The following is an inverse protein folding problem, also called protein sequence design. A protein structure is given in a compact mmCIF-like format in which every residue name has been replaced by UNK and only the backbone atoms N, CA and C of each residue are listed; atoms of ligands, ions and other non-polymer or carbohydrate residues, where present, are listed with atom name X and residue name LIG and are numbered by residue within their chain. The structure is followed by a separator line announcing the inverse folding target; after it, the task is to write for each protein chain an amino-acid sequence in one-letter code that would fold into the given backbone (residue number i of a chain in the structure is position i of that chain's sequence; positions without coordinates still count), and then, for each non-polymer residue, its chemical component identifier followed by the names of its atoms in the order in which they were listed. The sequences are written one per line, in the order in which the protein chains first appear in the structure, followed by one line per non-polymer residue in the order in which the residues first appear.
data_IF_530753438421
#
_entry.id   IF_530753438421
#
_cell.length_a   1.000
_cell.length_b   1.000
_cell.length_c   1.000
_cell.angle_alpha   90.00
_cell.angle_beta   90.00
_cell.angle_gamma   90.00
#
_symmetry.space_group_name_H-M   'P 1'
#
loop_
_entity.id
_entity.type
_entity.pdbx_description
1 polymer ?
#
# COMPACT_ATOMS: atom_id res chain seq x y z
N UNK A 1 -5.18 -3.55 11.13
CA UNK A 1 -6.38 -4.11 10.83
C UNK A 1 -6.86 -3.83 9.86
N UNK A 2 -7.99 -2.69 10.06
CA UNK A 2 -8.99 -2.26 9.33
C UNK A 2 -8.66 -2.18 7.41
N UNK A 3 -7.28 -2.17 6.90
CA UNK A 3 -6.73 -1.62 5.82
C UNK A 3 -7.19 -3.18 5.10
N UNK A 4 -6.46 -4.07 5.75
CA UNK A 4 -6.39 -5.56 5.39
C UNK A 4 -7.57 -6.88 5.52
N UNK A 5 -8.26 -6.17 6.38
CA UNK A 5 -9.63 -6.59 7.07
C UNK A 5 -10.74 -6.14 6.85
N UNK A 6 -12.35 -6.59 5.85
CA UNK A 6 -13.42 -5.92 6.34
C UNK A 6 -14.10 -6.58 7.11
N UNK A 7 -13.82 -7.34 8.27
CA UNK A 7 -14.61 -8.20 9.10
C UNK A 7 -14.17 -8.53 10.57
N UNK A 8 -12.94 -7.23 11.11
CA UNK A 8 -12.62 -7.24 11.94
C UNK A 8 -11.43 -8.87 12.58
N UNK A 9 -10.48 -9.25 11.20
CA UNK A 9 -9.52 -10.05 10.78
C UNK A 9 -10.21 -11.38 10.92
N UNK A 10 -11.20 -11.81 10.63
CA UNK A 10 -11.87 -12.82 10.17
C UNK A 10 -11.48 -13.44 9.10
N UNK A 11 -11.26 -12.41 7.85
CA UNK A 11 -10.64 -12.89 6.55
C UNK A 11 -9.81 -11.57 5.97
N UNK A 12 -9.13 -12.57 5.17
CA UNK A 12 -8.58 -11.11 4.42
C UNK A 12 -8.71 -10.43 2.98
N UNK A 13 -9.09 -9.02 3.07
CA UNK A 13 -9.30 -9.10 2.09
C UNK A 13 -8.78 -8.60 0.56
N UNK A 14 -7.45 -8.98 0.72
CA UNK A 14 -6.76 -9.18 -0.15
C UNK A 14 -5.86 -7.56 -0.74
N UNK A 15 -5.58 -6.91 0.30
CA UNK A 15 -5.31 -5.61 0.10
C UNK A 15 -3.63 -5.69 0.43
N UNK A 16 -2.94 -5.10 -0.17
CA UNK A 16 -1.53 -5.21 0.37
C UNK A 16 -0.93 -3.65 -0.76
N UNK A 17 0.26 -2.95 0.11
CA UNK A 17 1.34 -2.03 -0.56
C UNK A 17 1.93 -2.95 -1.47
N UNK A 18 1.92 -2.13 -2.51
CA UNK A 18 3.05 -2.54 -3.83
C UNK A 18 4.30 -2.60 -3.44
N UNK A 19 5.03 -3.47 -2.85
CA UNK A 19 6.31 -3.90 -2.54
C UNK A 19 7.60 -3.21 -3.52
N UNK A 20 7.76 -3.44 -4.66
CA UNK A 20 8.24 -2.60 -5.83
C UNK A 20 8.30 -1.08 -5.85
N UNK A 21 7.57 -0.04 -4.98
CA UNK A 21 7.76 0.88 -4.40
C UNK A 21 8.09 0.71 -2.68
N UNK A 22 8.89 1.10 -2.09
CA UNK A 22 8.70 1.15 -0.69
C UNK A 22 10.19 1.73 0.15
N UNK A 23 10.15 3.05 0.61
CA UNK A 23 10.99 3.81 1.51
C UNK A 23 10.39 3.08 2.59
N UNK A 24 11.15 2.69 3.63
CA UNK A 24 10.92 1.93 4.57
C UNK A 24 12.16 1.87 5.98
N UNK A 25 11.87 1.61 6.95
CA UNK A 25 13.48 1.67 7.51
C UNK A 25 13.42 0.19 8.36
N UNK A 26 15.10 -0.16 7.82
CA UNK A 26 15.43 -1.36 8.22
C UNK A 26 14.99 -2.33 9.46
N UNK A 27 14.82 -1.33 10.07
CA UNK A 27 14.49 -1.78 12.07
C UNK A 27 13.21 -2.29 12.10
N UNK A 28 12.45 -2.23 11.28
CA UNK A 28 10.88 -2.96 11.37
C UNK A 28 11.52 -3.97 11.15
N UNK A 29 11.86 -4.39 9.78
CA UNK A 29 12.21 -5.81 9.14
C UNK A 29 13.10 -6.52 10.60
N UNK A 30 13.93 -5.65 10.81
CA UNK A 30 15.14 -6.82 11.63
C UNK A 30 14.55 -6.38 13.19
N UNK A 31 12.74 -6.22 13.17
CA UNK A 31 12.38 -6.63 14.94
C UNK A 31 12.19 -7.26 15.01
N UNK A 32 11.79 -7.89 16.73
CA UNK A 32 11.75 -9.43 16.95
C UNK A 32 10.10 -9.83 16.42
N UNK A 33 9.24 -8.75 15.84
CA UNK A 33 7.72 -9.16 15.51
C UNK A 33 7.93 -9.55 14.32
N UNK A 34 8.67 -8.86 13.49
CA UNK A 34 9.00 -9.65 12.06
C UNK A 34 9.86 -10.86 11.83
N UNK A 35 10.33 -10.63 12.45
CA UNK A 35 11.39 -11.99 12.24
C UNK A 35 10.53 -13.37 12.75
N UNK A 36 10.12 -13.03 13.77
CA UNK A 36 9.05 -14.31 14.38
C UNK A 36 7.78 -14.63 13.50
N UNK A 37 7.46 -13.68 12.84
CA UNK A 37 6.38 -13.78 11.84
C UNK A 37 6.79 -14.44 10.74
N UNK A 38 8.01 -13.88 10.09
CA UNK A 38 8.85 -14.49 8.74
C UNK A 38 8.87 -15.62 9.30
N UNK A 39 9.95 -16.63 10.18
CA UNK A 39 10.35 -17.86 10.54
C UNK A 39 9.00 -18.67 10.79
N UNK A 40 7.46 -17.99 11.03
CA UNK A 40 6.46 -19.23 10.79
C UNK A 40 6.05 -19.29 9.59
N UNK A 41 5.73 -18.46 8.95
CA UNK A 41 5.41 -18.24 7.27
C UNK A 41 6.44 -19.33 7.00
N UNK A 42 7.99 -19.16 6.89
CA UNK A 42 8.96 -20.20 6.74
C UNK A 42 8.67 -21.41 6.18
N UNK A 43 8.53 -21.35 7.47
CA UNK A 43 8.17 -22.83 8.23
C UNK A 43 6.51 -23.36 7.95
N UNK A 44 5.60 -23.03 7.35
CA UNK A 44 4.55 -23.44 6.88
C UNK A 44 4.70 -23.75 4.92
N UNK A 45 5.80 -23.24 4.63
CA UNK A 45 6.15 -23.59 3.33
C UNK A 45 5.19 -22.99 2.01
N UNK A 46 4.65 -21.96 3.06
CA UNK A 46 3.59 -21.12 1.67
C UNK A 46 4.33 -20.37 0.82
N UNK A 47 5.06 -19.69 0.72
CA UNK A 47 6.14 -19.74 -0.37
C UNK A 47 6.62 -20.69 -1.72
N UNK A 48 6.66 -21.66 -1.26
CA UNK A 48 6.64 -22.78 -2.14
C UNK A 48 5.84 -23.92 -2.57
N UNK A 49 4.91 -24.21 -1.80
CA UNK A 49 3.57 -24.80 -1.91
C UNK A 49 2.68 -23.68 -2.58
N UNK A 50 2.73 -22.59 -2.37
CA UNK A 50 1.71 -21.69 -2.70
C UNK A 50 2.33 -20.55 -3.92
N UNK A 51 2.07 -19.19 -3.79
CA UNK A 51 2.94 -18.38 -4.07
C UNK A 51 2.60 -16.92 -3.91
N UNK A 52 3.14 -16.86 -1.93
CA UNK A 52 3.23 -15.95 -1.53
C UNK A 52 4.49 -14.48 -1.94
N UNK A 53 3.93 -13.72 -2.29
CA UNK A 53 5.06 -12.89 -2.68
C UNK A 53 5.13 -11.79 -1.42
N UNK A 54 5.96 -11.15 -1.42
CA UNK A 54 6.98 -10.58 -0.46
C UNK A 54 5.71 -9.61 -0.22
N UNK A 55 4.95 -8.67 -1.47
CA UNK A 55 4.05 -7.27 -1.18
C UNK A 55 3.15 -7.85 -0.05
N UNK A 56 2.03 -8.74 -0.50
CA UNK A 56 1.08 -9.09 1.05
C UNK A 56 2.09 -9.44 2.67
N UNK A 57 3.16 -10.16 2.11
CA UNK A 57 3.27 -10.50 3.49
C UNK A 57 3.81 -8.62 4.33
N UNK A 58 4.55 -8.06 3.47
CA UNK A 58 5.07 -7.16 4.39
C UNK A 58 4.17 -6.16 5.15
N UNK A 59 2.92 -6.03 4.12
CA UNK A 59 1.51 -5.32 4.22
C UNK A 59 0.87 -5.78 5.23
N UNK A 60 0.66 -7.35 6.00
CA UNK A 60 0.29 -7.79 7.17
C UNK A 60 1.16 -7.65 8.01
N UNK A 61 2.53 -7.43 8.11
CA UNK A 61 3.16 -7.41 8.98
C UNK A 61 3.07 -5.46 9.51
N UNK A 62 3.12 -4.52 8.19
CA UNK A 62 3.03 -3.13 8.77
C UNK A 62 1.55 -3.10 9.28
N UNK A 63 0.83 -3.51 8.36
CA UNK A 63 -0.78 -3.01 9.28
C UNK A 63 -1.38 -3.63 10.91
N UNK A 64 -0.41 -4.75 10.97
CA UNK A 64 -0.71 -5.55 12.16
C UNK A 64 0.13 -5.10 13.70
N UNK A 65 1.59 -5.02 13.18
CA UNK A 65 2.63 -4.42 14.38
C UNK A 65 3.34 -3.32 14.23
N UNK A 66 2.90 -2.27 13.60
CA UNK A 66 3.55 -0.52 13.74
C UNK A 66 1.74 -0.07 13.73
N UNK A 67 1.81 1.09 14.90
CA UNK A 67 0.53 1.71 15.06
C UNK A 67 0.64 3.09 13.38
N UNK A 68 -0.73 2.66 13.22
CA UNK A 68 -1.17 3.44 11.90
C UNK A 68 -0.65 4.68 10.95
N UNK A 69 -0.45 5.90 12.38
CA UNK A 69 0.65 6.75 12.03
C UNK A 69 1.66 6.40 11.63
N UNK A 70 2.73 6.07 11.47
CA UNK A 70 3.75 5.02 11.21
C UNK A 70 3.84 4.72 9.88
N UNK A 71 2.46 4.33 8.85
CA UNK A 71 2.66 4.40 7.42
C UNK A 71 2.05 5.17 6.87
N UNK A 72 3.22 5.64 5.59
CA UNK A 72 3.04 6.93 4.73
C UNK A 72 2.25 6.30 3.45
N UNK A 73 1.52 7.15 2.83
CA UNK A 73 1.36 7.21 1.54
C UNK A 73 1.65 8.25 0.76
N UNK A 74 2.93 8.44 -0.06
CA UNK A 74 3.30 9.61 -0.60
C UNK A 74 2.64 9.65 -1.80
N UNK A 75 1.62 10.94 -1.76
CA UNK A 75 0.85 11.25 -2.90
C UNK A 75 1.18 12.21 -3.69
N UNK A 76 2.47 12.83 -3.32
CA UNK A 76 3.49 13.97 -4.19
C UNK A 76 4.69 13.09 -4.92
N UNK A 77 4.57 11.56 -4.66
CA UNK A 77 5.55 11.00 -5.96
C UNK A 77 4.94 10.00 -6.72
N UNK A 78 5.35 10.84 -8.01
CA UNK A 78 4.61 10.03 -9.39
C UNK A 78 5.57 9.08 -9.46
N UNK A 79 5.17 7.77 -9.65
CA UNK A 79 5.65 6.56 -9.78
C UNK A 79 5.24 5.56 -10.58
N UNK A 80 5.70 4.93 -11.38
CA UNK A 80 4.91 3.81 -12.31
C UNK A 80 5.80 2.66 -12.55
N UNK A 81 5.32 1.28 -12.36
CA UNK A 81 5.80 0.04 -12.44
C UNK A 81 4.61 -1.14 -13.06
N UNK A 82 5.18 -1.50 -14.29
CA UNK A 82 4.39 -1.87 -15.64
C UNK A 82 2.73 -1.64 -15.61
N UNK A 83 1.89 -1.75 -15.54
CA UNK A 83 0.97 -1.06 -16.07
C UNK A 83 -0.64 -0.20 -14.64
N UNK A 84 0.61 -0.14 -13.60
CA UNK A 84 -0.06 0.82 -13.06
C UNK A 84 0.98 2.08 -12.80
N UNK A 85 0.26 2.87 -12.10
CA UNK A 85 0.62 4.03 -12.39
C UNK A 85 0.30 5.12 -10.80
N UNK A 86 0.98 5.61 -9.86
CA UNK A 86 0.79 6.65 -8.99
C UNK A 86 1.01 7.90 -9.36
N UNK A 87 0.07 8.97 -9.87
CA UNK A 87 0.15 10.08 -10.18
C UNK A 87 -0.33 11.18 -9.75
N UNK A 88 0.23 12.42 -9.17
CA UNK A 88 -0.39 13.13 -8.09
C UNK A 88 -1.76 14.16 -8.95
N UNK A 89 -2.62 14.03 -7.83
CA UNK A 89 -3.80 14.40 -8.99
C UNK A 89 -4.03 15.94 -9.32
N UNK A 90 -3.47 16.82 -8.08
CA UNK A 90 -3.62 18.23 -8.14
C UNK A 90 -2.50 18.84 -9.20
N UNK A 91 -3.31 19.43 -10.11
CA UNK A 91 -2.85 20.04 -11.55
C UNK A 91 -1.91 21.10 -11.52
N UNK A 92 -1.53 21.66 -10.18
CA UNK A 92 -0.70 22.77 -9.97
C UNK A 92 0.50 22.26 -9.77
N UNK A 93 0.12 21.51 -8.66
CA UNK A 93 1.27 20.58 -8.69
C UNK A 93 2.03 19.66 -9.21
N UNK A 94 1.41 19.32 -10.33
CA UNK A 94 1.66 18.50 -11.57
C UNK A 94 2.68 19.59 -12.00
N UNK A 95 2.21 20.90 -13.00
CA UNK A 95 2.93 21.70 -13.40
C UNK A 95 4.09 21.95 -12.29
N UNK A 96 4.15 22.44 -10.99
CA UNK A 96 5.31 23.07 -10.28
C UNK A 96 5.97 22.16 -10.07
N UNK A 97 5.94 20.83 -10.46
CA UNK A 97 6.90 19.74 -9.95
C UNK A 97 7.13 18.88 -10.94
N UNK A 98 6.53 19.58 -12.24
CA UNK A 98 7.23 18.52 -13.79
C UNK A 98 6.63 17.77 -14.15
N UNK A 99 5.83 16.73 -13.20
CA UNK A 99 5.64 15.35 -13.40
C UNK A 99 4.85 15.05 -15.07
N UNK A 100 5.63 14.19 -14.79
CA UNK A 100 5.25 13.48 -16.82
C UNK A 100 4.07 12.55 -17.07
N UNK A 101 3.31 12.21 -15.98
CA UNK A 101 2.64 11.04 -15.57
C UNK A 101 1.39 11.63 -16.44
N UNK A 102 0.35 11.13 -16.88
CA UNK A 102 -1.40 11.10 -17.18
C UNK A 102 -1.86 10.89 -16.31
N UNK A 103 -2.90 11.77 -15.14
CA UNK A 103 -3.81 11.51 -13.96
C UNK A 103 -4.68 10.81 -14.14
N UNK A 104 -5.23 10.51 -15.87
CA UNK A 104 -6.24 9.72 -15.71
C UNK A 104 -5.63 8.21 -15.85
N UNK A 105 -4.86 7.97 -15.87
CA UNK A 105 -3.99 6.91 -15.41
C UNK A 105 -3.46 6.45 -14.30
N UNK A 106 -3.83 7.49 -13.40
CA UNK A 106 -3.87 7.16 -11.71
C UNK A 106 -4.34 5.54 -11.24
N UNK A 107 -4.23 4.68 -10.49
CA UNK A 107 -4.39 3.60 -10.08
C UNK A 107 -4.99 4.07 -8.48
N UNK A 108 -4.74 4.87 -8.13
CA UNK A 108 -5.18 5.01 -6.53
C UNK A 108 -6.25 4.54 -5.93
N UNK A 109 -7.58 5.65 -6.44
CA UNK A 109 -8.75 5.63 -6.62
C UNK A 109 -9.67 4.57 -7.54
N UNK A 110 -8.64 3.78 -8.19
CA UNK A 110 -9.67 2.43 -9.35
C UNK A 110 -10.55 1.70 -8.42
N UNK A 111 -11.41 1.29 -8.91
CA UNK A 111 -12.17 0.12 -8.01
C UNK A 111 -11.05 -1.51 -7.71
N UNK A 112 -10.17 -1.79 -8.21
CA UNK A 112 -9.44 -2.69 -7.98
C UNK A 112 -8.06 -2.40 -7.21
N UNK A 113 -7.78 -0.93 -6.75
CA UNK A 113 -7.17 -0.10 -5.78
C UNK A 113 -7.43 -0.37 -4.69
N UNK A 114 -6.21 -0.87 -3.59
CA UNK A 114 -6.85 -0.34 -1.83
C UNK A 114 -6.61 1.38 -1.65
N UNK A 115 -6.21 2.01 -2.76
CA UNK A 115 -6.19 3.61 -1.93
C UNK A 115 -7.76 4.39 -1.41
N UNK A 116 -8.69 3.99 -1.96
CA UNK A 116 -9.61 4.35 -1.13
C UNK A 116 -9.90 3.98 0.21
N UNK A 117 -9.54 2.50 0.58
CA UNK A 117 -9.68 1.93 1.85
C UNK A 117 -8.90 2.49 2.61
N UNK A 118 -6.96 2.66 2.15
CA UNK A 118 -6.26 3.14 2.90
C UNK A 118 -6.69 4.45 3.22
N UNK A 119 -7.30 5.41 3.01
CA UNK A 119 -6.95 7.05 2.81
C UNK A 119 -8.67 6.81 3.55
N UNK A 120 -9.77 6.31 3.71
CA UNK A 120 -10.74 5.65 4.58
C UNK A 120 -9.97 5.32 6.48
N UNK A 121 -9.69 4.20 6.35
CA UNK A 121 -9.28 3.49 7.79
C UNK A 121 -7.68 4.29 8.31
N UNK A 122 -7.04 5.04 7.09
CA UNK A 122 -6.07 5.83 7.71
C UNK A 122 -7.02 7.27 8.53
N UNK A 123 -8.39 7.63 7.93
CA UNK A 123 -8.93 8.86 8.79
C UNK A 123 -8.39 10.04 7.73
N UNK A 124 -7.38 9.49 6.17
CA UNK A 124 -7.07 10.89 5.42
C UNK A 124 -7.87 11.18 4.87
N UNK A 125 -8.15 12.72 4.17
CA UNK A 125 -8.98 13.22 3.53
C UNK A 125 -8.23 13.01 2.38
N UNK A 126 -9.33 12.07 1.21
CA UNK A 126 -8.99 12.16 -0.18
C UNK A 126 -8.28 13.29 -1.18
N UNK A 127 -8.05 13.69 -1.79
CA UNK A 127 -7.49 14.55 -2.74
C UNK A 127 -9.05 15.55 -3.32
N UNK A 128 -9.32 16.63 -3.76
CA UNK A 128 -10.62 17.13 -4.18
C UNK A 128 -10.88 16.71 -5.42
N UNK A 129 -9.69 16.10 -6.11
CA UNK A 129 -10.36 15.61 -7.66
C UNK A 129 -10.15 14.14 -7.63
N UNK A 130 -9.78 13.41 -6.39
CA UNK A 130 -10.22 11.87 -6.17
C UNK A 130 -11.22 11.39 -7.21
N UNK A 131 -12.58 12.03 -7.07
CA UNK A 131 -13.45 11.44 -8.11
C UNK A 131 -13.66 11.23 -9.40
N UNK A 132 -13.07 12.72 -9.93
CA UNK A 132 -12.37 12.81 -11.49
C UNK A 132 -12.00 11.37 -11.89
N UNK A 133 -10.77 10.67 -11.02
CA UNK A 133 -9.91 9.89 -11.40
C UNK A 133 -10.22 8.62 -10.77
N UNK A 134 -11.64 8.18 -10.60
CA UNK A 134 -11.83 7.00 -10.07
C UNK A 134 -12.11 6.02 -10.87
#
# INVERSE_FOLDING_TARGET
MDFISDDKGETYNLCHFWSNFEIANLNFWRGEAYRKYFDYLDQTGGFFYERWGDAPIHSIAAALFLPKDKIHYFDDVGYKHSVYTQCPLNPQFRYEHKCHCNPDNDFTFRGYSCGKKYFEKMGLQKPKEWEKYQ
#
